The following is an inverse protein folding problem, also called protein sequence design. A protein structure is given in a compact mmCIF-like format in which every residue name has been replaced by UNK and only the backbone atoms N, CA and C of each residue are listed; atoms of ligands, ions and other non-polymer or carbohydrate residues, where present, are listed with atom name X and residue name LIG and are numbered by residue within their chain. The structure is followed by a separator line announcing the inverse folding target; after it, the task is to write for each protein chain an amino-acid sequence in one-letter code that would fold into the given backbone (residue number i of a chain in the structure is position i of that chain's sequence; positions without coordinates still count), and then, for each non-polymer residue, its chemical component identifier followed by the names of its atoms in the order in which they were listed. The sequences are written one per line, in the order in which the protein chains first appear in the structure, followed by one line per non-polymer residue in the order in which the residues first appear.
data_IF_379629011082
#
_entry.id   IF_379629011082
#
_cell.length_a   1.000
_cell.length_b   1.000
_cell.length_c   1.000
_cell.angle_alpha   90.00
_cell.angle_beta   90.00
_cell.angle_gamma   90.00
#
_symmetry.space_group_name_H-M   'P 1'
#
loop_
_entity.id
_entity.type
_entity.pdbx_description
1 polymer ?
#
# COMPACT_ATOMS: atom_id res chain seq x y z
N UNK A 1 6.44 19.60 6.15
CA UNK A 1 6.79 18.33 7.40
C UNK A 1 7.36 17.11 6.90
N UNK A 2 6.45 16.59 6.05
CA UNK A 2 7.41 15.40 4.91
C UNK A 2 8.65 15.32 4.57
N UNK A 3 8.87 16.70 3.80
CA UNK A 3 10.25 16.97 2.94
C UNK A 3 11.56 16.95 3.79
N UNK A 4 10.95 17.74 4.86
CA UNK A 4 12.22 18.57 6.14
C UNK A 4 12.42 17.01 6.64
N UNK A 5 12.42 15.86 7.14
CA UNK A 5 12.53 14.64 7.55
C UNK A 5 12.78 13.79 6.48
N UNK A 6 12.70 14.37 4.89
CA UNK A 6 13.67 13.10 3.83
C UNK A 6 15.45 13.23 4.32
N UNK A 7 16.04 12.12 4.14
CA UNK A 7 17.75 12.29 4.09
C UNK A 7 17.89 10.80 3.64
N UNK A 8 19.01 11.07 3.58
CA UNK A 8 19.88 10.29 2.50
C UNK A 8 19.42 8.46 2.93
N UNK A 9 19.53 8.05 4.35
CA UNK A 9 18.50 7.44 4.50
C UNK A 9 17.23 7.18 4.31
N UNK A 10 16.60 7.55 3.82
CA UNK A 10 14.92 7.50 3.69
C UNK A 10 14.94 6.76 2.52
N UNK A 11 13.74 5.61 2.49
CA UNK A 11 13.70 4.37 1.43
C UNK A 11 12.12 4.55 0.92
N UNK A 12 11.04 4.95 2.09
CA UNK A 12 9.85 4.72 1.58
C UNK A 12 9.42 6.25 2.02
N UNK A 13 7.51 6.21 1.88
CA UNK A 13 6.54 6.94 2.79
C UNK A 13 5.96 6.44 3.10
N UNK A 14 5.10 6.02 4.09
CA UNK A 14 4.05 5.47 4.19
C UNK A 14 2.61 6.36 4.69
N UNK A 15 1.74 6.94 3.23
CA UNK A 15 0.48 7.54 3.98
C UNK A 15 -0.37 6.23 5.12
N UNK A 16 -1.09 7.06 5.86
CA UNK A 16 -2.32 6.35 6.30
C UNK A 16 -3.34 7.19 6.00
N UNK A 17 -4.42 6.35 5.45
CA UNK A 17 -6.05 7.36 4.87
C UNK A 17 -6.47 7.08 6.20
N UNK A 18 -6.20 8.10 7.18
CA UNK A 18 -6.93 7.83 8.07
C UNK A 18 -8.14 7.99 8.37
N UNK A 19 -9.44 7.60 9.13
CA UNK A 19 -10.82 7.68 9.27
C UNK A 19 -11.06 7.19 7.78
N UNK A 20 -10.43 6.72 7.14
CA UNK A 20 -11.11 6.43 5.71
C UNK A 20 -10.90 7.75 4.53
N UNK A 21 -10.22 8.82 5.09
CA UNK A 21 -10.39 9.81 3.93
C UNK A 21 -8.62 9.85 3.65
N UNK A 22 -8.70 9.38 2.05
CA UNK A 22 -6.99 9.66 1.76
C UNK A 22 -6.27 10.52 1.89
N UNK A 23 -5.31 10.27 2.25
CA UNK A 23 -4.13 11.51 2.26
C UNK A 23 -4.06 12.10 1.29
N UNK A 24 -2.88 13.74 1.35
CA UNK A 24 -3.26 14.51 -0.05
C UNK A 24 -1.65 13.56 -1.03
N UNK A 25 -2.66 13.00 -1.98
CA UNK A 25 -1.56 11.95 -2.79
C UNK A 25 -0.74 12.62 -4.01
N UNK A 26 -1.87 13.63 -4.38
CA UNK A 26 -0.58 14.33 -5.01
C UNK A 26 0.66 15.41 -4.41
N UNK A 27 0.70 15.46 -3.07
CA UNK A 27 1.71 16.10 -2.46
C UNK A 27 2.86 15.10 -2.69
N UNK A 28 2.16 13.69 -2.13
CA UNK A 28 2.94 12.85 -1.34
C UNK A 28 3.40 12.06 -2.26
N UNK A 29 3.14 11.42 -3.45
CA UNK A 29 3.28 11.21 -5.06
C UNK A 29 4.65 12.03 -5.85
N UNK A 30 4.37 13.33 -5.32
CA UNK A 30 5.31 14.44 -5.99
C UNK A 30 6.80 14.24 -5.23
N UNK A 31 6.40 14.47 -3.64
CA UNK A 31 7.74 14.27 -2.95
C UNK A 31 8.37 13.07 -2.82
N UNK A 32 7.88 11.58 -3.63
CA UNK A 32 8.01 10.47 -4.01
C UNK A 32 9.16 10.46 -5.08
N UNK A 33 8.17 11.05 -6.14
CA UNK A 33 9.07 11.18 -7.16
C UNK A 33 10.05 11.91 -7.22
N UNK A 34 10.48 13.08 -6.57
CA UNK A 34 11.44 14.31 -6.73
C UNK A 34 12.66 13.36 -5.20
N UNK A 35 12.37 12.56 -4.80
CA UNK A 35 13.33 12.17 -4.00
C UNK A 35 13.48 10.41 -3.91
N UNK A 36 13.13 10.18 -5.30
CA UNK A 36 12.73 8.52 -5.79
C UNK A 36 12.47 7.67 -4.13
N UNK A 37 11.38 7.82 -4.02
CA UNK A 37 11.52 7.13 -2.92
C UNK A 37 10.00 6.28 -3.26
N UNK A 38 10.29 4.65 -2.53
CA UNK A 38 8.60 4.02 -2.38
C UNK A 38 7.90 4.56 -1.66
N UNK A 39 6.28 4.42 -2.16
CA UNK A 39 4.86 4.65 -1.63
C UNK A 39 4.19 3.72 -1.09
N UNK A 40 3.73 3.42 -0.13
CA UNK A 40 2.83 2.27 0.55
C UNK A 40 1.97 2.77 1.45
N UNK A 41 0.95 2.18 0.85
CA UNK A 41 -0.25 3.25 1.15
C UNK A 41 -0.42 2.14 2.72
N UNK A 42 -0.73 2.52 4.12
CA UNK A 42 -1.99 1.96 4.45
C UNK A 42 -3.04 2.79 4.51
N UNK A 43 -3.92 1.46 3.37
CA UNK A 43 -5.48 1.94 3.13
C UNK A 43 -6.13 1.37 4.60
N UNK A 44 -5.79 0.89 5.50
CA UNK A 44 -6.67 -0.40 6.31
C UNK A 44 -8.14 0.42 6.65
N UNK A 45 -8.17 1.24 6.58
CA UNK A 45 -9.34 2.09 6.70
C UNK A 45 -10.19 2.97 5.31
N UNK A 46 -9.70 2.50 3.93
CA UNK A 46 -9.99 3.31 3.16
C UNK A 46 -10.42 2.21 1.77
N UNK A 47 -11.25 0.91 2.59
CA UNK A 47 -12.12 0.38 1.33
C UNK A 47 -13.03 1.02 0.92
N UNK A 48 -12.95 0.79 -0.56
CA UNK A 48 -14.01 1.97 -1.23
C UNK A 48 -13.89 3.59 -1.61
N UNK A 49 -12.94 4.18 -0.71
CA UNK A 49 -12.41 5.35 -1.19
C UNK A 49 -11.77 6.27 -1.65
N UNK A 50 -11.99 7.24 -2.40
CA UNK A 50 -11.48 7.90 -3.21
C UNK A 50 -10.62 9.77 -2.88
N UNK A 51 -9.62 9.46 -4.15
CA UNK A 51 -9.07 10.72 -3.84
C UNK A 51 -8.71 10.94 -5.13
N UNK A 52 -9.98 12.55 -5.60
CA UNK A 52 -9.68 13.15 -6.64
C UNK A 52 -10.02 12.12 -8.32
N UNK A 53 -11.13 11.26 -7.67
CA UNK A 53 -11.93 9.74 -8.67
C UNK A 53 -10.71 8.56 -8.59
N UNK A 54 -9.80 8.53 -8.09
CA UNK A 54 -9.16 7.63 -8.01
C UNK A 54 -9.11 6.98 -6.90
N UNK A 55 -9.54 5.40 -7.09
CA UNK A 55 -9.62 4.34 -5.88
C UNK A 55 -7.98 4.78 -4.80
N UNK A 56 -8.78 5.00 -3.25
CA UNK A 56 -7.33 4.62 -2.34
C UNK A 56 -6.65 2.94 -3.00
N UNK A 57 -5.06 3.21 -3.05
CA UNK A 57 -4.62 1.82 -3.52
C UNK A 57 -4.91 1.99 -4.72
N UNK A 58 -5.18 2.99 -5.58
CA UNK A 58 -4.85 3.17 -6.97
C UNK A 58 -4.10 3.86 -7.74
N UNK A 59 -3.25 4.18 -6.79
CA UNK A 59 -2.10 5.17 -7.37
C UNK A 59 -1.18 4.75 -8.03
N UNK A 60 -1.41 3.47 -8.36
CA UNK A 60 0.48 2.38 -8.86
C UNK A 60 1.06 2.07 -8.18
N UNK A 61 0.87 2.35 -6.70
CA UNK A 61 1.90 2.02 -5.41
C UNK A 61 1.21 0.57 -4.67
N UNK A 62 1.71 -0.10 -4.19
CA UNK A 62 1.20 -0.90 -2.93
C UNK A 62 0.21 -0.24 -2.21
N UNK A 63 -0.68 -0.87 -1.81
CA UNK A 63 -1.74 -0.45 -0.89
C UNK A 63 -2.08 -1.57 -0.42
N UNK A 64 -2.07 -1.72 1.32
CA UNK A 64 -2.43 -2.83 2.58
C UNK A 64 -4.08 -2.51 2.97
N UNK A 65 -5.18 -2.94 2.66
CA UNK A 65 -5.90 -3.37 3.23
C UNK A 65 -6.44 -4.07 4.67
N UNK A 66 -7.15 -3.90 5.49
CA UNK A 66 -7.27 -4.41 7.15
C UNK A 66 -8.74 -4.86 6.51
N UNK A 67 -8.70 -6.06 6.83
CA UNK A 67 -10.65 -6.94 6.85
C UNK A 67 -10.67 -7.60 8.32
N UNK A 68 -10.09 -6.82 9.39
CA UNK A 68 -10.31 -7.33 10.80
C UNK A 68 -12.16 -7.01 11.30
N UNK A 69 -12.52 -7.53 12.45
CA UNK A 69 -13.91 -7.45 12.05
C UNK A 69 -14.38 -6.21 12.41
N UNK A 70 -13.75 -5.07 12.54
CA UNK A 70 -14.39 -3.56 13.09
C UNK A 70 -13.93 -2.80 11.55
N UNK A 71 -14.05 -3.29 10.44
CA UNK A 71 -13.06 -2.92 9.26
C UNK A 71 -14.46 -2.55 8.33
N UNK A 72 -14.64 -1.37 7.34
CA UNK A 72 -15.61 -1.58 6.45
C UNK A 72 -16.02 -3.18 5.68
N UNK A 73 -15.26 -3.64 5.73
CA UNK A 73 -15.11 -5.16 4.80
C UNK A 73 -14.88 -5.88 5.45
N UNK A 74 -15.15 -7.06 6.21
CA UNK A 74 -14.44 -8.00 6.87
C UNK A 74 -14.44 -9.19 6.33
N UNK A 75 -12.78 -10.14 6.96
CA UNK A 75 -13.29 -11.43 6.47
C UNK A 75 -13.01 -12.27 8.30
N UNK A 76 -13.46 -11.93 9.14
CA UNK A 76 -13.63 -12.22 10.41
C UNK A 76 -11.43 -11.92 10.83
N UNK A 77 -10.83 -12.21 10.46
CA UNK A 77 -9.12 -11.78 10.51
C UNK A 77 -8.73 -12.03 9.03
N UNK A 78 -8.29 -10.56 8.43
CA UNK A 78 -7.35 -10.65 7.40
C UNK A 78 -6.81 -8.84 6.51
N UNK A 79 -6.32 -9.36 5.25
CA UNK A 79 -5.53 -7.89 5.02
C UNK A 79 -5.40 -8.73 3.52
N UNK A 80 -5.11 -7.23 3.01
CA UNK A 80 -5.00 -7.33 0.85
C UNK A 80 -3.84 -6.95 1.06
N UNK A 81 -3.16 -6.89 -0.05
CA UNK A 81 -2.00 -6.09 -0.85
C UNK A 81 -2.67 -6.38 -2.59
N UNK A 82 -2.85 -4.98 -2.65
CA UNK A 82 -2.71 -4.45 -4.23
C UNK A 82 -1.65 -3.38 -4.67
N UNK A 83 -1.42 -3.89 -5.82
CA UNK A 83 0.02 -3.19 -6.13
C UNK A 83 -0.54 -4.12 -8.05
N UNK A 84 0.23 -3.15 -8.58
CA UNK A 84 0.48 -3.24 -10.17
C UNK A 84 1.91 -3.64 -10.84
N UNK A 85 2.92 -4.46 -10.05
CA UNK A 85 4.11 -4.82 -9.74
C UNK A 85 4.82 -6.22 -9.77
N UNK A 86 4.51 -7.08 -11.44
CA UNK A 86 4.35 -8.16 -11.59
C UNK A 86 5.66 -9.06 -10.59
N UNK A 87 6.87 -8.07 -10.75
CA UNK A 87 7.98 -8.97 -10.17
C UNK A 87 7.22 -8.80 -8.81
N UNK A 88 7.19 -7.84 -8.02
CA UNK A 88 6.72 -7.44 -6.34
C UNK A 88 5.66 -8.53 -6.09
N UNK A 89 4.59 -8.88 -6.81
CA UNK A 89 3.66 -9.51 -6.79
C UNK A 89 3.82 -11.13 -6.77
N UNK A 90 5.09 -11.39 -7.49
CA UNK A 90 5.72 -12.83 -7.72
C UNK A 90 6.29 -12.63 -6.26
N UNK A 91 7.15 -11.80 -5.66
CA UNK A 91 8.04 -12.00 -4.33
C UNK A 91 7.02 -11.72 -3.62
N UNK A 92 6.08 -10.87 -3.20
CA UNK A 92 5.09 -10.56 -1.99
C UNK A 92 4.49 -11.92 -2.09
N UNK A 93 3.72 -13.22 -3.15
CA UNK A 93 3.38 -14.41 -3.52
C UNK A 93 4.35 -15.14 -2.63
N UNK A 94 5.37 -15.72 -2.68
CA UNK A 94 6.20 -16.13 -2.13
C UNK A 94 6.39 -15.67 -0.96
N UNK A 95 6.80 -14.87 -0.26
CA UNK A 95 6.97 -14.59 1.13
C UNK A 95 5.95 -14.68 1.82
N UNK A 96 4.80 -14.53 1.18
CA UNK A 96 3.41 -14.84 1.91
C UNK A 96 3.31 -17.03 2.74
N UNK A 97 4.22 -17.52 1.70
CA UNK A 97 3.88 -18.83 2.39
C UNK A 97 5.52 -19.38 2.33
N UNK A 98 6.37 -18.96 3.13
CA UNK A 98 7.78 -19.40 3.93
C UNK A 98 8.68 -19.53 2.69
N UNK A 99 8.35 -18.64 1.53
CA UNK A 99 9.27 -18.82 -0.04
C UNK A 99 9.29 -20.04 -0.84
N UNK A 100 7.71 -20.50 -0.48
CA UNK A 100 7.17 -21.95 -1.33
C UNK A 100 7.00 -21.46 -2.28
N UNK A 101 6.62 -21.86 -3.65
CA UNK A 101 5.85 -21.72 -4.81
C UNK A 101 5.09 -22.83 -4.57
N UNK A 102 3.86 -22.54 -4.89
CA UNK A 102 2.60 -23.32 -4.84
C UNK A 102 2.64 -24.68 -5.63
N UNK A 103 3.61 -24.72 -6.53
CA UNK A 103 4.00 -26.19 -8.02
C UNK A 103 5.28 -26.53 -6.91
N UNK A 104 5.35 -26.47 -6.11
CA UNK A 104 6.98 -27.29 -5.68
C UNK A 104 6.38 -28.39 -5.32
N UNK A 105 5.76 -29.36 -6.19
CA UNK A 105 5.25 -31.06 -6.20
C UNK A 105 5.23 -31.34 -7.33
N UNK A 106 5.31 -30.37 -8.79
CA UNK A 106 5.28 -30.84 -9.96
C UNK A 106 6.51 -30.42 -10.70
#
# INVERSE_FOLDING_TARGET
MIEEKISSKTKAIIPVHFAGVPADMDQINHLAGKYHLTVIEDAAHAVGTYYKGIHAGGFGHPAIFSFHPIKNITTGEGGMITLNDAELERKLRLLRFHGIERDAWK
#
